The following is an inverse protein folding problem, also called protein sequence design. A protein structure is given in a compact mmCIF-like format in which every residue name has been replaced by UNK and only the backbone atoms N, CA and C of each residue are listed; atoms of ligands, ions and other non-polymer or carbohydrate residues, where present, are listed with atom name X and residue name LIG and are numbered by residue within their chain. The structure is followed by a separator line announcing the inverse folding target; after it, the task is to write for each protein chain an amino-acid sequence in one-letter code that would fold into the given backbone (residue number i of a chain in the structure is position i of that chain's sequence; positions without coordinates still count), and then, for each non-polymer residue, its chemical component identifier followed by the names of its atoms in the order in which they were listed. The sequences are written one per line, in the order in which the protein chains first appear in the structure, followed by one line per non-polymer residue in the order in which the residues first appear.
data_IF_444442790978
#
_entry.id   IF_444442790978
#
_cell.length_a   1.000
_cell.length_b   1.000
_cell.length_c   1.000
_cell.angle_alpha   90.00
_cell.angle_beta   90.00
_cell.angle_gamma   90.00
#
_symmetry.space_group_name_H-M   'P 1'
#
loop_
_entity.id
_entity.type
_entity.pdbx_description
1 polymer ?
#
# COMPACT_ATOMS: atom_id res chain seq x y z
N UNK A 1 -5.44 2.39 -5.88
CA UNK A 1 -6.43 1.82 -5.97
C UNK A 1 -5.72 0.06 -6.32
N UNK A 2 -6.47 -0.45 -5.48
CA UNK A 2 -5.89 -2.26 -5.31
C UNK A 2 -6.70 -2.73 -6.60
N UNK A 3 -8.02 -2.45 -6.68
CA UNK A 3 -9.15 -3.07 -7.44
C UNK A 3 -9.53 -2.73 -8.57
N UNK A 4 -8.67 -0.87 -8.75
CA UNK A 4 -8.86 -0.10 -9.85
C UNK A 4 -10.47 -0.04 -10.46
N UNK A 5 -11.15 0.32 -9.11
CA UNK A 5 -12.87 -0.20 -9.61
C UNK A 5 -13.39 0.83 -8.34
N UNK A 6 -12.35 1.21 -7.58
CA UNK A 6 -13.27 2.29 -6.81
C UNK A 6 -14.22 3.53 -6.75
N UNK A 7 -15.39 3.53 -6.50
CA UNK A 7 -16.04 4.15 -7.50
C UNK A 7 -15.80 5.87 -7.14
N UNK A 8 -14.62 6.20 -5.85
CA UNK A 8 -15.31 7.65 -5.37
C UNK A 8 -14.04 7.92 -6.14
N UNK A 9 -12.69 7.37 -6.08
CA UNK A 9 -11.51 7.38 -6.65
C UNK A 9 -11.66 7.41 -8.73
N UNK A 10 -12.81 6.31 -8.70
CA UNK A 10 -13.02 6.75 -10.88
C UNK A 10 -13.46 7.68 -10.70
N UNK A 11 -14.76 8.49 -9.74
CA UNK A 11 -15.05 9.59 -10.15
C UNK A 11 -14.41 10.53 -9.96
N UNK A 12 -13.52 10.87 -9.42
CA UNK A 12 -12.34 11.78 -8.77
C UNK A 12 -11.30 11.88 -10.32
N UNK A 13 -11.02 10.57 -10.79
CA UNK A 13 -9.88 10.83 -11.99
C UNK A 13 -11.22 11.25 -13.06
N UNK A 14 -12.05 11.02 -13.40
CA UNK A 14 -13.06 11.35 -14.43
C UNK A 14 -13.15 12.91 -14.47
N UNK A 15 -13.67 13.45 -13.26
CA UNK A 15 -13.23 14.80 -12.77
C UNK A 15 -12.10 15.44 -13.37
N UNK A 16 -11.18 15.16 -12.85
CA UNK A 16 -9.65 15.97 -13.12
C UNK A 16 -9.49 15.37 -14.60
N UNK A 17 -10.02 14.35 -15.61
CA UNK A 17 -9.66 13.92 -16.87
C UNK A 17 -10.73 15.54 -17.53
N UNK A 18 -12.08 15.21 -16.87
CA UNK A 18 -12.82 17.07 -17.42
C UNK A 18 -12.18 18.34 -17.64
N UNK A 19 -11.33 18.51 -16.67
CA UNK A 19 -10.39 19.46 -16.38
C UNK A 19 -8.74 19.81 -17.16
N UNK A 20 -8.86 18.90 -18.05
CA UNK A 20 -7.46 18.54 -18.59
C UNK A 20 -6.40 18.46 -17.95
N UNK A 21 -6.58 17.68 -16.60
CA UNK A 21 -5.51 17.70 -15.91
C UNK A 21 -4.86 16.35 -15.82
N UNK A 22 -3.36 16.18 -15.91
CA UNK A 22 -2.68 15.02 -15.95
C UNK A 22 -2.55 14.21 -14.94
N UNK A 23 -3.12 12.74 -14.97
CA UNK A 23 -3.70 11.24 -14.26
C UNK A 23 -2.44 10.55 -14.41
N UNK A 24 -2.65 10.03 -13.56
CA UNK A 24 -1.29 8.77 -12.73
C UNK A 24 -2.18 8.01 -12.03
N UNK A 25 -2.78 6.74 -12.68
CA UNK A 25 -3.22 5.50 -11.96
C UNK A 25 -1.40 4.45 -11.53
N UNK A 26 -2.12 4.40 -10.24
CA UNK A 26 -1.24 3.43 -9.55
C UNK A 26 -2.54 1.77 -9.12
N UNK A 27 -2.61 1.53 -9.88
CA UNK A 27 -3.49 0.08 -9.58
C UNK A 27 -2.73 -1.46 -9.56
N UNK A 28 -3.12 -2.17 -8.82
CA UNK A 28 -2.99 -3.75 -8.87
C UNK A 28 -3.54 -4.80 -10.16
N UNK A 29 -4.66 -3.98 -10.50
CA UNK A 29 -5.48 -4.80 -11.77
C UNK A 29 -5.31 -4.12 -13.20
N UNK A 30 -4.64 -5.09 -14.09
CA UNK A 30 -5.21 -4.80 -15.38
C UNK A 30 -6.21 -4.28 -15.81
N UNK A 31 -6.17 -3.62 -16.70
CA UNK A 31 -7.51 -3.23 -17.94
C UNK A 31 -8.92 -2.87 -16.87
N UNK A 32 -8.53 -2.38 -15.45
CA UNK A 32 -9.29 -1.47 -14.85
C UNK A 32 -9.99 -0.48 -14.96
N UNK A 33 -10.84 -0.36 -14.64
CA UNK A 33 -11.70 1.03 -14.70
C UNK A 33 -10.80 2.18 -14.52
N UNK A 34 -9.91 2.36 -13.16
CA UNK A 34 -9.29 3.34 -13.12
C UNK A 34 -8.38 3.10 -14.34
N UNK A 35 -7.49 2.41 -14.51
CA UNK A 35 -6.54 2.08 -15.58
C UNK A 35 -6.75 2.74 -16.51
N UNK A 36 -7.70 1.96 -17.53
CA UNK A 36 -8.34 2.58 -18.89
C UNK A 36 -8.72 4.29 -18.89
N UNK A 37 -9.14 4.52 -17.51
CA UNK A 37 -9.64 5.93 -17.24
C UNK A 37 -8.24 7.28 -17.39
N UNK A 38 -7.19 6.51 -16.42
CA UNK A 38 -6.09 7.58 -16.64
C UNK A 38 -5.46 7.71 -18.23
N UNK A 39 -4.34 8.74 -17.61
CA UNK A 39 -3.52 8.97 -18.94
C UNK A 39 -2.39 8.16 -18.94
N UNK A 40 -1.63 8.16 -17.62
CA UNK A 40 -0.68 7.40 -17.58
C UNK A 40 -1.20 6.25 -16.13
N UNK A 41 -0.76 5.14 -16.72
CA UNK A 41 -0.53 4.10 -15.41
C UNK A 41 0.24 3.53 -15.23
N UNK A 42 0.64 2.78 -14.01
CA UNK A 42 1.98 2.25 -13.15
C UNK A 42 1.13 0.89 -12.88
N UNK A 43 1.44 -0.32 -13.40
CA UNK A 43 0.97 -1.50 -12.37
C UNK A 43 1.55 -1.90 -10.89
N UNK A 44 1.21 -2.35 -9.75
CA UNK A 44 2.07 -2.80 -8.65
C UNK A 44 2.99 -3.66 -9.00
N UNK A 45 2.10 -4.62 -10.23
CA UNK A 45 2.56 -6.50 -9.91
C UNK A 45 2.43 -6.89 -8.69
N UNK A 46 1.59 -6.96 -7.80
CA UNK A 46 1.73 -7.48 -6.52
C UNK A 46 1.26 -8.89 -6.60
N UNK A 47 0.77 -8.96 -7.62
CA UNK A 47 -0.54 -10.53 -8.04
C UNK A 47 -1.76 -10.77 -7.57
N UNK A 48 -2.46 -11.23 -8.13
CA UNK A 48 -3.71 -11.39 -7.00
C UNK A 48 -3.72 -11.39 -5.44
N UNK A 49 -4.63 -10.66 -5.08
CA UNK A 49 -5.03 -10.47 -3.66
C UNK A 49 -6.49 -10.52 -3.41
N UNK A 50 -6.66 -11.80 -2.83
CA UNK A 50 -7.96 -12.58 -2.59
C UNK A 50 -8.40 -11.80 -1.41
N UNK A 51 -7.65 -11.70 -0.13
CA UNK A 51 -8.68 -11.34 1.29
C UNK A 51 -8.98 -9.44 1.17
N UNK A 52 -9.85 -10.08 1.86
CA UNK A 52 -10.13 -7.93 1.85
C UNK A 52 -9.82 -6.79 1.98
N UNK A 53 -8.63 -7.48 3.26
CA UNK A 53 -7.69 -7.09 3.89
C UNK A 53 -6.40 -6.35 2.88
N UNK A 54 -6.13 -5.27 2.64
CA UNK A 54 -5.30 -5.48 1.84
C UNK A 54 -4.00 -5.57 2.52
N UNK A 55 -2.53 -6.41 2.01
CA UNK A 55 -1.38 -6.45 2.81
C UNK A 55 -0.41 -6.21 1.58
N UNK A 56 -0.19 -6.84 0.80
CA UNK A 56 0.75 -7.35 -0.38
C UNK A 56 0.61 -5.83 -1.48
N UNK A 57 -0.73 -5.47 -1.84
CA UNK A 57 -0.92 -4.45 -2.83
C UNK A 57 -0.77 -2.91 -2.25
N UNK A 58 -0.58 -2.70 -0.60
CA UNK A 58 -0.26 -1.97 0.14
C UNK A 58 1.27 -1.50 -0.05
N UNK A 59 2.32 -2.46 0.65
CA UNK A 59 3.53 -2.14 0.32
C UNK A 59 4.10 -2.13 -1.10
N UNK A 60 3.38 -3.05 -1.93
CA UNK A 60 3.68 -2.83 -3.49
C UNK A 60 3.51 -1.11 -3.78
N UNK A 61 2.57 -0.33 -3.48
CA UNK A 61 1.87 1.05 -3.74
C UNK A 61 2.70 1.77 -3.21
N UNK A 62 3.58 1.70 -1.91
CA UNK A 62 4.63 2.61 -1.27
C UNK A 62 5.46 2.32 -2.15
N UNK A 63 6.26 1.39 -2.33
CA UNK A 63 7.28 1.28 -3.00
C UNK A 63 7.37 1.81 -4.46
N UNK A 64 6.36 1.77 -4.82
CA UNK A 64 6.05 2.75 -6.66
C UNK A 64 6.31 3.95 -6.28
N UNK A 65 5.77 4.66 -4.55
CA UNK A 65 5.65 5.91 -4.41
C UNK A 65 7.21 6.27 -4.05
N UNK A 66 7.91 5.24 -3.74
CA UNK A 66 9.12 5.85 -2.55
C UNK A 66 10.21 5.83 -4.53
N UNK A 67 10.01 4.64 -5.31
CA UNK A 67 10.67 5.34 -6.38
C UNK A 67 9.93 6.27 -7.23
N UNK A 68 9.26 6.58 -7.19
CA UNK A 68 8.86 8.07 -8.35
C UNK A 68 9.59 9.08 -7.29
N UNK A 69 9.15 9.23 -6.15
CA UNK A 69 9.88 9.77 -5.61
C UNK A 69 11.74 10.23 -5.53
N UNK A 70 12.40 9.21 -5.45
CA UNK A 70 13.20 8.82 -5.77
C UNK A 70 14.04 9.24 -7.81
N UNK A 71 13.04 9.18 -8.16
CA UNK A 71 12.87 9.68 -9.55
C UNK A 71 12.82 10.85 -9.94
N UNK A 72 12.33 11.70 -8.99
CA UNK A 72 11.99 12.61 -9.21
C UNK A 72 13.51 13.60 -8.38
N UNK A 73 14.32 13.46 -7.79
CA UNK A 73 15.57 14.05 -6.96
C UNK A 73 17.25 13.18 -7.56
N UNK A 74 17.72 13.73 -6.70
CA UNK A 74 19.35 13.91 -7.04
C UNK A 74 19.93 12.47 -6.00
N UNK A 75 19.02 11.69 -5.97
CA UNK A 75 19.40 10.35 -4.72
C UNK A 75 20.22 9.65 -5.35
N UNK A 76 21.40 8.91 -5.25
CA UNK A 76 22.41 8.13 -5.43
C UNK A 76 22.08 6.70 -5.75
N UNK A 77 22.37 6.30 -6.92
CA UNK A 77 21.98 4.89 -7.31
C UNK A 77 22.38 3.91 -6.31
N UNK A 78 23.76 4.36 -4.99
CA UNK A 78 23.51 3.56 -3.98
C UNK A 78 22.83 3.09 -3.05
N UNK A 79 22.01 4.42 -2.90
CA UNK A 79 20.32 4.09 -2.20
C UNK A 79 19.49 3.43 -2.51
N UNK A 80 19.13 3.53 -3.82
CA UNK A 80 18.54 2.34 -4.67
C UNK A 80 18.65 1.21 -4.41
N UNK A 81 20.39 0.65 -4.67
CA UNK A 81 20.89 -0.50 -4.58
C UNK A 81 20.80 -0.89 -2.81
N UNK A 82 20.38 -0.04 -1.86
CA UNK A 82 20.02 -0.30 -0.63
C UNK A 82 19.21 -0.66 -0.20
N UNK A 83 18.18 -0.85 -1.40
CA UNK A 83 16.45 -1.45 -1.13
C UNK A 83 16.94 -2.93 -1.52
N UNK A 84 17.32 -3.22 -2.67
CA UNK A 84 17.66 -4.30 -2.88
C UNK A 84 17.39 -5.98 -1.98
N UNK A 85 17.77 -5.55 -0.81
CA UNK A 85 17.79 -6.70 0.40
C UNK A 85 16.18 -6.36 1.13
N UNK A 86 15.31 -5.49 0.75
CA UNK A 86 14.30 -5.60 1.52
C UNK A 86 13.22 -6.72 1.29
N UNK A 87 13.17 -7.78 0.41
CA UNK A 87 12.57 -8.76 0.37
C UNK A 87 13.10 -10.06 1.02
N UNK A 88 14.16 -10.14 1.62
CA UNK A 88 14.91 -10.99 2.47
C UNK A 88 14.80 -10.09 3.89
N UNK A 89 14.59 -9.26 4.14
CA UNK A 89 14.20 -8.16 5.68
C UNK A 89 12.41 -8.74 5.96
N UNK A 90 11.50 -8.22 4.79
CA UNK A 90 10.59 -8.74 5.08
C UNK A 90 10.42 -10.14 5.22
N UNK A 91 10.71 -11.16 4.55
CA UNK A 91 10.38 -12.32 5.14
C UNK A 91 11.44 -12.95 6.44
N UNK A 92 12.47 -12.48 6.62
CA UNK A 92 12.90 -12.59 7.67
C UNK A 92 11.74 -11.95 9.11
N UNK A 93 11.30 -10.66 9.38
CA UNK A 93 10.43 -10.10 9.94
C UNK A 93 9.14 -10.71 9.87
N UNK A 94 8.69 -11.22 9.12
CA UNK A 94 7.58 -12.12 8.82
C UNK A 94 7.71 -13.13 9.60
N UNK A 95 8.90 -14.22 9.60
CA UNK A 95 9.34 -15.46 10.41
C UNK A 95 9.78 -14.59 11.57
N UNK A 96 10.01 -14.04 12.03
CA UNK A 96 10.60 -13.67 13.58
C UNK A 96 10.13 -13.46 14.57
N UNK A 97 8.25 -13.98 14.14
CA UNK A 97 7.56 -13.83 15.55
C UNK A 97 6.32 -14.50 15.77
N UNK A 98 6.15 -15.16 17.07
CA UNK A 98 4.79 -16.08 17.35
C UNK A 98 4.02 -15.23 17.09
N UNK A 99 2.81 -15.59 16.02
CA UNK A 99 1.90 -14.35 16.03
C UNK A 99 0.86 -15.20 16.42
N UNK A 100 0.93 -16.58 17.56
CA UNK A 100 0.00 -17.09 18.13
C UNK A 100 0.06 -16.54 19.62
N UNK A 101 1.02 -16.23 20.33
CA UNK A 101 1.52 -15.66 21.21
C UNK A 101 0.94 -14.32 21.34
N UNK A 102 1.15 -13.08 19.87
CA UNK A 102 0.89 -12.00 20.07
C UNK A 102 -0.81 -11.72 20.03
N UNK A 103 -1.79 -12.86 19.18
CA UNK A 103 -2.60 -12.83 19.38
C UNK A 103 -3.42 -12.98 20.60
N UNK A 104 -3.12 -14.06 21.53
CA UNK A 104 -3.29 -14.11 22.93
C UNK A 104 -3.32 -13.09 23.88
N UNK A 105 -2.34 -12.05 23.48
CA UNK A 105 -2.46 -10.71 24.21
C UNK A 105 -3.36 -10.09 24.23
N UNK A 106 -3.85 -10.13 22.82
CA UNK A 106 -4.89 -9.06 22.22
C UNK A 106 -6.22 -9.37 22.43
N UNK A 107 -6.72 -11.05 22.70
CA UNK A 107 -8.02 -11.57 22.06
C UNK A 107 -9.20 -11.24 22.65
N UNK A 108 -8.49 -10.85 23.80
CA UNK A 108 -9.64 -9.89 25.20
C UNK A 108 -9.77 -9.14 25.55
N UNK A 109 -8.77 -7.65 24.67
CA UNK A 109 -8.75 -6.49 24.30
C UNK A 109 -10.10 -5.67 23.73
N UNK A 110 -10.80 -4.74 24.41
CA UNK A 110 -11.79 -3.94 23.57
C UNK A 110 -11.36 -2.75 22.95
N UNK A 111 -10.15 -2.06 23.54
CA UNK A 111 -9.58 -0.93 22.98
C UNK A 111 -7.94 -1.49 22.54
N UNK A 112 -7.50 -1.15 21.55
CA UNK A 112 -6.31 -1.29 21.34
C UNK A 112 -5.63 -0.14 20.74
N UNK A 113 -4.67 0.73 20.97
CA UNK A 113 -3.93 2.08 20.48
C UNK A 113 -2.79 1.62 19.38
N UNK A 114 -2.84 2.20 18.41
CA UNK A 114 -1.93 1.95 17.57
C UNK A 114 -1.38 3.95 17.95
N UNK A 115 0.03 3.71 18.15
CA UNK A 115 0.42 5.11 18.37
C UNK A 115 2.09 4.99 17.17
N UNK A 116 2.32 5.99 16.70
CA UNK A 116 3.20 6.61 15.57
C UNK A 116 3.14 8.15 15.24
N UNK A 117 4.60 8.20 14.72
CA UNK A 117 5.14 9.38 14.43
C UNK A 117 5.63 9.43 13.74
N UNK A 118 5.44 10.89 12.23
CA UNK A 118 6.56 11.35 11.18
C UNK A 118 5.82 9.86 10.34
N UNK A 119 6.67 8.93 10.10
CA UNK A 119 6.30 8.05 9.21
C UNK A 119 5.81 7.10 10.24
N UNK A 120 5.66 6.75 11.10
CA UNK A 120 5.31 5.34 11.46
C UNK A 120 3.28 5.99 12.02
N UNK A 121 3.36 7.11 12.20
CA UNK A 121 1.69 7.60 11.75
C UNK A 121 0.97 6.46 11.03
N UNK A 122 1.66 6.70 9.59
CA UNK A 122 0.99 6.11 8.45
C UNK A 122 0.97 4.70 8.85
N UNK A 123 1.59 4.12 9.34
CA UNK A 123 1.77 2.53 9.40
C UNK A 123 0.95 2.31 10.71
N UNK A 124 1.15 3.05 11.80
CA UNK A 124 -0.04 2.77 12.75
C UNK A 124 -1.18 2.96 12.35
N UNK A 125 -1.68 3.92 11.56
CA UNK A 125 -3.12 3.80 10.62
C UNK A 125 -3.49 2.69 10.25
N UNK A 126 -2.41 2.31 9.29
CA UNK A 126 -2.47 1.09 8.38
C UNK A 126 -2.89 -0.24 9.56
N UNK A 127 -1.73 -0.37 10.23
CA UNK A 127 -1.68 -1.95 11.32
C UNK A 127 -3.38 -1.61 12.58
N UNK A 128 -3.84 -0.31 12.70
CA UNK A 128 -5.16 -0.10 13.17
C UNK A 128 -6.51 -0.55 12.52
N UNK A 129 -6.24 0.00 11.42
CA UNK A 129 -7.36 -0.89 10.01
C UNK A 129 -7.10 -1.94 9.82
N UNK A 130 -6.16 -2.97 9.73
CA UNK A 130 -6.04 -4.58 9.58
C UNK A 130 -6.83 -4.94 10.77
N UNK A 131 -6.38 -4.28 11.78
CA UNK A 131 -6.99 -5.22 12.87
C UNK A 131 -8.97 -4.96 13.39
N UNK A 132 -9.10 -3.56 13.32
CA UNK A 132 -10.44 -3.23 12.63
C UNK A 132 -11.36 -4.52 11.86
N UNK A 133 -10.55 -3.97 10.48
CA UNK A 133 -11.52 -5.43 9.43
C UNK A 133 -11.62 -6.85 9.61
N UNK A 134 -10.60 -7.24 10.32
CA UNK A 134 -10.51 -8.68 10.74
C UNK A 134 -11.15 -9.22 12.14
N UNK A 135 -10.71 -8.53 13.11
CA UNK A 135 -11.06 -8.85 14.34
C UNK A 135 -12.20 -8.69 15.44
N UNK A 136 -13.01 -8.21 14.50
CA UNK A 136 -14.49 -7.27 15.35
C UNK A 136 -14.78 -8.15 16.43
#
# INVERSE_FOLDING_TARGET
SQSGETADTLASLKLAKENNIDTLAIVNRHESSIAREAKYVIYTEAGIEVAVATTKAYLAQVLVLLFLAIKGSSIEEETINSLKPLPNIFTKYINEYNYEEISKIMVNKTNIFYLGRLVDYYLAMEGSLKLKEISY
#
